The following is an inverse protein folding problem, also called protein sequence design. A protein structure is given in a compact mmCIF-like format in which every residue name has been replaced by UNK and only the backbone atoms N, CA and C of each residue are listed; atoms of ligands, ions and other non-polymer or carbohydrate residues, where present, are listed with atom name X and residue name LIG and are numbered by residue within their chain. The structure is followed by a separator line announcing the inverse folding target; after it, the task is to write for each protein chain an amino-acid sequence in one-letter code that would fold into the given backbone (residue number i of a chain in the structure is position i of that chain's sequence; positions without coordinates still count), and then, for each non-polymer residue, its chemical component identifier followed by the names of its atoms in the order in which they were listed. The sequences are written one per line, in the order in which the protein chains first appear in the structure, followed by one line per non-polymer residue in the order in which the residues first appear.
data_IF_742624026918
#
_entry.id   IF_742624026918
#
_cell.length_a   1.000
_cell.length_b   1.000
_cell.length_c   1.000
_cell.angle_alpha   90.00
_cell.angle_beta   90.00
_cell.angle_gamma   90.00
#
_symmetry.space_group_name_H-M   'P 1'
#
loop_
_entity.id
_entity.type
_entity.pdbx_description
1 polymer ?
#
# COMPACT_ATOMS: atom_id res chain seq x y z
N UNK A 1 4.45 13.59 10.61
CA UNK A 1 4.57 14.76 8.95
C UNK A 1 3.47 13.87 7.89
N UNK A 2 2.25 14.78 8.14
CA UNK A 2 1.31 14.76 6.85
C UNK A 2 1.40 14.64 5.74
N UNK A 3 0.88 13.43 5.31
CA UNK A 3 0.75 13.65 3.66
C UNK A 3 -0.68 13.91 3.89
N UNK A 4 -0.35 15.11 3.31
CA UNK A 4 -2.11 15.91 3.15
C UNK A 4 -2.79 15.17 1.63
N UNK A 5 -3.90 14.62 2.57
CA UNK A 5 -4.87 13.69 1.62
C UNK A 5 -5.42 14.76 0.35
N UNK A 6 -5.21 13.77 -0.29
CA UNK A 6 -5.53 14.05 -2.29
C UNK A 6 -6.63 15.44 -2.17
N UNK A 7 -8.07 15.10 -0.67
CA UNK A 7 -8.61 16.40 -0.59
C UNK A 7 -8.00 17.40 -1.01
N UNK A 8 -7.12 17.91 0.00
CA UNK A 8 -6.61 19.26 0.12
C UNK A 8 -5.46 19.66 -1.13
N UNK A 9 -5.05 18.18 -1.97
CA UNK A 9 -4.71 18.71 -3.36
C UNK A 9 -5.33 19.09 -4.09
N UNK A 10 -6.91 18.54 -4.09
CA UNK A 10 -7.97 18.98 -5.25
C UNK A 10 -8.39 20.59 -4.93
N UNK A 11 -7.74 21.25 -3.72
CA UNK A 11 -7.67 22.85 -3.70
C UNK A 11 -7.19 23.30 -4.27
N UNK A 12 -6.05 22.64 -5.07
CA UNK A 12 -4.71 23.30 -5.48
C UNK A 12 -4.84 22.60 -6.61
N UNK A 13 -5.87 22.20 -7.59
CA UNK A 13 -6.07 21.46 -8.74
C UNK A 13 -5.39 22.46 -9.99
N UNK A 14 -5.94 23.50 -9.84
CA UNK A 14 -5.53 25.09 -11.00
C UNK A 14 -3.92 25.07 -11.02
N UNK A 15 -3.01 24.75 -9.63
CA UNK A 15 -1.88 25.16 -9.81
C UNK A 15 -1.00 23.51 -10.18
N UNK A 16 -1.37 22.50 -9.85
CA UNK A 16 -1.01 21.62 -10.48
C UNK A 16 -1.54 20.89 -12.32
N UNK A 17 -2.66 21.69 -12.45
CA UNK A 17 -2.93 21.51 -14.16
C UNK A 17 -1.89 22.34 -14.50
N UNK A 18 -1.89 23.37 -13.59
CA UNK A 18 -0.13 24.40 -14.62
C UNK A 18 0.59 23.68 -14.77
N UNK A 19 1.29 23.06 -14.32
CA UNK A 19 2.44 21.66 -14.14
C UNK A 19 2.33 20.94 -15.34
N UNK A 20 3.37 20.90 -16.26
CA UNK A 20 3.52 20.56 -17.68
C UNK A 20 3.22 18.82 -17.30
N UNK A 21 2.83 18.15 -16.74
CA UNK A 21 2.59 16.77 -15.99
C UNK A 21 1.69 16.20 -16.51
N UNK A 22 1.36 14.61 -16.62
CA UNK A 22 0.11 13.92 -16.76
C UNK A 22 -0.37 13.34 -15.67
N UNK A 23 -1.41 13.26 -14.83
CA UNK A 23 -2.26 13.61 -14.20
C UNK A 23 -1.47 11.87 -13.45
N UNK A 24 -1.62 11.19 -14.27
CA UNK A 24 -0.73 10.10 -13.91
C UNK A 24 0.20 10.14 -13.34
N UNK A 25 1.05 10.40 -14.00
CA UNK A 25 2.57 11.09 -13.23
C UNK A 25 2.99 11.71 -12.23
N UNK A 26 2.04 12.55 -11.67
CA UNK A 26 1.57 13.82 -10.48
C UNK A 26 1.28 12.49 -9.37
N UNK A 27 0.12 11.57 -9.68
CA UNK A 27 -0.36 10.47 -9.12
C UNK A 27 0.77 9.13 -8.05
N UNK A 28 1.40 9.00 -9.69
CA UNK A 28 2.92 8.16 -9.14
C UNK A 28 3.70 8.81 -8.42
N UNK A 29 4.11 9.77 -8.51
CA UNK A 29 5.09 10.65 -7.30
C UNK A 29 4.73 10.81 -5.93
N UNK A 30 3.46 10.97 -5.87
CA UNK A 30 2.60 11.05 -4.70
C UNK A 30 2.63 9.32 -3.92
N UNK A 31 2.13 8.69 -4.42
CA UNK A 31 2.23 7.12 -3.97
C UNK A 31 3.66 6.66 -4.31
N UNK A 32 4.24 6.68 -4.79
CA UNK A 32 5.82 6.21 -4.57
C UNK A 32 6.54 7.03 -2.88
N UNK A 33 6.56 8.61 -3.12
CA UNK A 33 7.07 9.61 -2.14
C UNK A 33 6.28 8.63 -0.54
N UNK A 34 4.74 8.95 -0.60
CA UNK A 34 4.19 8.18 0.20
C UNK A 34 4.52 6.83 0.80
N UNK A 35 4.59 5.65 -0.25
CA UNK A 35 4.92 4.72 0.14
C UNK A 35 6.35 4.33 0.75
N UNK A 36 7.44 5.63 0.04
CA UNK A 36 8.84 5.24 1.07
C UNK A 36 8.85 5.88 2.16
N UNK A 37 8.04 7.13 2.22
CA UNK A 37 7.92 7.68 3.57
C UNK A 37 7.25 6.52 4.85
N UNK A 38 6.64 5.77 4.52
CA UNK A 38 5.29 5.16 4.93
C UNK A 38 6.44 3.66 5.52
N UNK A 39 7.36 3.54 4.33
CA UNK A 39 8.22 1.84 4.61
C UNK A 39 9.08 2.40 5.96
N UNK A 40 9.59 3.11 5.81
CA UNK A 40 11.08 3.65 6.42
C UNK A 40 10.19 3.56 7.58
N UNK A 41 9.49 3.61 8.50
CA UNK A 41 9.38 3.13 10.08
C UNK A 41 9.28 1.37 10.23
N UNK A 42 8.79 1.09 9.24
CA UNK A 42 8.45 -0.42 9.19
C UNK A 42 9.67 -1.00 8.98
N UNK A 43 10.64 -0.76 8.42
CA UNK A 43 12.31 -1.16 8.06
C UNK A 43 12.76 -1.38 9.46
N UNK A 44 12.87 -0.28 9.91
CA UNK A 44 13.68 0.18 10.97
C UNK A 44 13.39 -0.67 12.42
N UNK A 45 11.86 -1.46 12.43
CA UNK A 45 10.69 -1.91 12.89
C UNK A 45 10.92 -3.18 13.21
N UNK A 46 11.76 -3.84 11.52
CA UNK A 46 11.67 -5.20 11.21
C UNK A 46 13.21 -5.27 11.62
N UNK A 47 14.26 -4.32 11.64
CA UNK A 47 15.74 -4.62 11.51
C UNK A 47 15.80 -5.00 12.90
N UNK A 48 14.97 -3.65 14.03
CA UNK A 48 15.22 -3.79 15.82
C UNK A 48 14.40 -5.36 15.89
N UNK A 49 13.33 -5.56 15.39
CA UNK A 49 12.96 -7.36 15.62
C UNK A 49 13.88 -8.37 15.79
N UNK A 50 14.18 -8.14 14.16
CA UNK A 50 14.93 -9.11 13.53
C UNK A 50 16.41 -9.34 14.65
N UNK A 51 17.09 -7.85 15.42
CA UNK A 51 18.20 -8.13 15.77
C UNK A 51 17.79 -8.62 17.28
N UNK A 52 16.45 -7.94 17.91
CA UNK A 52 16.10 -8.68 19.65
C UNK A 52 16.14 -10.12 19.64
N UNK A 53 15.33 -10.86 18.06
CA UNK A 53 15.18 -11.94 17.72
C UNK A 53 16.70 -13.13 17.69
N UNK A 54 17.63 -11.93 17.46
CA UNK A 54 18.98 -12.66 17.11
C UNK A 54 19.49 -12.72 18.79
N UNK A 55 19.73 -12.06 19.34
CA UNK A 55 20.29 -11.90 20.98
C UNK A 55 19.22 -12.67 22.07
N UNK A 56 18.10 -13.00 21.83
CA UNK A 56 16.92 -13.83 22.10
C UNK A 56 17.56 -15.10 22.44
N UNK A 57 18.17 -15.89 20.73
CA UNK A 57 18.34 -17.33 20.19
C UNK A 57 19.63 -17.41 21.32
N UNK A 58 20.61 -16.55 20.92
CA UNK A 58 22.01 -16.84 21.29
C UNK A 58 21.82 -17.12 23.01
N UNK A 59 20.51 -16.23 23.73
CA UNK A 59 21.02 -16.12 24.84
C UNK A 59 20.53 -17.85 25.89
N UNK A 60 19.36 -18.83 25.08
CA UNK A 60 18.33 -19.34 25.02
C UNK A 60 18.94 -20.57 24.14
N UNK A 61 19.72 -21.93 24.94
CA UNK A 61 20.15 -22.63 24.26
C UNK A 61 19.15 -23.63 23.72
N UNK A 62 17.71 -23.50 23.07
CA UNK A 62 16.81 -24.65 22.74
C UNK A 62 16.82 -24.92 21.47
N UNK A 63 16.47 -26.24 21.04
CA UNK A 63 16.51 -26.76 19.88
C UNK A 63 15.75 -26.22 19.29
N UNK A 64 14.27 -25.73 19.71
CA UNK A 64 12.99 -25.29 19.24
C UNK A 64 13.48 -23.81 18.32
N UNK A 65 14.18 -23.30 18.89
CA UNK A 65 14.40 -21.72 18.22
C UNK A 65 14.91 -21.61 17.02
N UNK A 66 15.83 -22.82 16.76
CA UNK A 66 16.50 -23.13 15.49
C UNK A 66 15.54 -23.20 13.86
N UNK A 67 14.44 -24.19 14.74
CA UNK A 67 13.40 -24.13 13.58
C UNK A 67 12.68 -23.19 13.21
N UNK A 68 12.30 -22.14 14.09
CA UNK A 68 11.76 -20.98 13.66
C UNK A 68 13.11 -19.48 12.74
N UNK A 69 14.17 -19.67 12.84
CA UNK A 69 15.07 -18.85 12.37
C UNK A 69 14.82 -19.26 10.47
N UNK A 70 14.74 -20.04 9.76
CA UNK A 70 14.20 -20.11 8.66
C UNK A 70 13.04 -19.54 7.80
N UNK A 71 12.06 -19.46 8.90
CA UNK A 71 10.79 -18.85 8.57
C UNK A 71 11.28 -17.25 9.12
N UNK A 72 11.65 -16.49 10.14
CA UNK A 72 11.74 -15.40 10.39
C UNK A 72 12.80 -15.09 8.89
N UNK A 73 13.98 -15.83 8.46
CA UNK A 73 14.95 -15.34 7.49
C UNK A 73 13.76 -14.79 6.67
N UNK A 74 12.95 -15.72 5.76
CA UNK A 74 11.84 -16.04 4.60
C UNK A 74 10.90 -14.41 4.35
N UNK A 75 10.32 -14.59 6.22
CA UNK A 75 9.75 -13.13 6.26
C UNK A 75 10.48 -11.69 6.19
N UNK A 76 11.64 -12.05 6.55
CA UNK A 76 12.71 -10.80 6.50
C UNK A 76 12.78 -10.59 4.37
N UNK A 77 12.83 -11.74 4.16
CA UNK A 77 13.51 -11.68 2.79
C UNK A 77 11.73 -10.66 2.17
N UNK A 78 10.76 -11.50 2.25
CA UNK A 78 9.60 -10.80 1.97
C UNK A 78 9.45 -9.48 2.50
N UNK A 79 9.35 -9.32 3.49
CA UNK A 79 9.15 -7.73 3.77
C UNK A 79 9.98 -6.74 3.35
N UNK A 80 10.80 -7.04 2.41
CA UNK A 80 11.78 -5.86 2.16
C UNK A 80 10.83 -5.89 0.56
N UNK A 81 10.73 -6.50 0.25
CA UNK A 81 9.39 -5.97 -0.96
C UNK A 81 7.95 -5.89 -0.53
N UNK A 82 7.39 -6.65 0.09
CA UNK A 82 6.04 -6.33 0.78
C UNK A 82 5.54 -5.23 1.40
N UNK A 83 6.21 -4.82 2.16
CA UNK A 83 5.83 -3.31 2.63
C UNK A 83 5.66 -2.33 1.91
N UNK A 84 6.59 -2.20 0.96
CA UNK A 84 6.77 -0.82 -0.11
C UNK A 84 6.07 -1.05 -0.78
N UNK A 85 5.30 -2.04 -1.25
CA UNK A 85 3.89 -2.38 -2.53
C UNK A 85 2.48 -2.07 -1.97
N UNK A 86 2.40 -3.56 -0.25
CA UNK A 86 1.15 -2.85 0.29
C UNK A 86 1.02 -1.55 0.83
N UNK A 87 2.21 -0.18 0.87
CA UNK A 87 2.25 0.65 1.20
C UNK A 87 1.46 1.76 -0.06
N UNK A 88 2.01 1.11 -1.17
CA UNK A 88 1.61 1.82 -2.35
C UNK A 88 0.24 1.88 -2.76
N UNK A 89 -0.12 0.07 -2.67
CA UNK A 89 -1.58 -0.17 -2.87
C UNK A 89 -2.64 0.84 -1.64
N UNK A 90 -2.02 1.08 -0.50
CA UNK A 90 -3.05 1.80 0.46
C UNK A 90 -3.55 3.12 0.34
N UNK A 91 -1.89 4.09 -0.27
CA UNK A 91 -1.83 5.22 -0.42
C UNK A 91 -3.12 5.83 -2.27
N UNK A 92 -2.67 4.28 -2.97
CA UNK A 92 -3.13 4.36 -4.40
C UNK A 92 -4.32 4.09 -4.11
N UNK A 93 -5.19 3.40 -3.42
CA UNK A 93 -6.09 3.65 -2.66
C UNK A 93 -7.68 4.54 -2.07
N UNK A 94 -6.50 5.39 -1.01
CA UNK A 94 -7.22 6.32 -0.49
C UNK A 94 -7.13 7.60 -1.84
N UNK A 95 -5.98 7.77 -2.56
CA UNK A 95 -6.12 8.69 -3.65
C UNK A 95 -6.94 8.42 -4.52
N UNK A 96 -7.31 6.96 -4.98
CA UNK A 96 -8.60 6.60 -6.11
C UNK A 96 -9.40 7.09 -5.67
N UNK A 97 -9.85 6.77 -4.19
CA UNK A 97 -11.08 6.78 -3.69
C UNK A 97 -11.75 8.23 -3.30
N UNK A 98 -10.61 9.09 -3.47
CA UNK A 98 -10.95 10.73 -3.88
C UNK A 98 -11.35 11.39 -5.29
N UNK A 99 -10.67 10.80 -6.44
CA UNK A 99 -11.08 11.21 -7.83
C UNK A 99 -12.43 9.82 -7.88
N UNK A 100 -12.90 9.31 -7.44
CA UNK A 100 -13.94 8.51 -7.64
C UNK A 100 -15.45 9.20 -6.75
N UNK A 101 -15.10 9.54 -5.94
CA UNK A 101 -15.82 10.34 -4.87
C UNK A 101 -15.82 11.65 -5.50
N UNK A 102 -15.41 12.34 -5.16
CA UNK A 102 -15.00 14.31 -5.05
C UNK A 102 -15.79 14.99 -4.14
N UNK A 103 -17.35 14.71 -4.56
CA UNK A 103 -18.67 15.38 -3.96
C UNK A 103 -18.31 14.88 -2.36
N UNK A 104 -18.44 13.42 -2.04
CA UNK A 104 -18.56 13.06 -1.03
C UNK A 104 -17.79 13.42 -0.06
N UNK A 105 -16.13 14.62 -0.39
CA UNK A 105 -14.62 15.13 0.04
C UNK A 105 -15.16 16.30 0.44
N UNK A 106 -16.04 17.01 -0.40
CA UNK A 106 -15.81 18.49 -0.68
C UNK A 106 -16.81 19.07 0.66
N UNK A 107 -17.69 17.97 1.24
CA UNK A 107 -18.46 18.14 2.23
C UNK A 107 -17.80 18.01 3.84
N UNK A 108 -16.61 18.46 3.73
CA UNK A 108 -15.73 17.78 5.01
C UNK A 108 -15.45 19.30 5.96
N UNK A 109 -16.10 20.38 5.16
CA UNK A 109 -16.33 21.53 6.80
C UNK A 109 -17.56 21.11 7.25
N UNK A 110 -18.25 20.20 7.10
CA UNK A 110 -19.32 19.84 8.32
C UNK A 110 -19.03 19.52 9.58
N UNK A 111 -19.56 20.15 10.49
CA UNK A 111 -19.02 19.41 12.48
C UNK A 111 -18.71 18.54 12.33
N UNK A 112 -18.12 17.70 13.78
CA UNK A 112 -17.86 16.67 13.79
C UNK A 112 -19.31 15.97 14.00
N UNK A 113 -20.14 15.15 13.59
CA UNK A 113 -21.61 14.43 13.64
C UNK A 113 -21.53 13.31 13.20
N UNK A 114 -22.38 12.68 12.92
CA UNK A 114 -23.11 11.28 12.80
C UNK A 114 -23.11 11.07 11.52
N UNK A 115 -23.22 12.46 10.71
CA UNK A 115 -22.74 12.22 8.72
C UNK A 115 -21.32 11.78 8.45
N UNK A 116 -20.05 12.85 9.20
CA UNK A 116 -18.57 12.11 9.58
C UNK A 116 -18.86 11.18 9.66
N UNK A 117 -18.73 10.25 10.69
CA UNK A 117 -18.76 9.08 11.08
C UNK A 117 -19.26 8.19 9.92
N UNK A 118 -20.10 8.12 9.26
CA UNK A 118 -20.96 7.53 8.39
C UNK A 118 -19.99 7.65 6.93
N UNK A 119 -19.60 8.43 6.57
CA UNK A 119 -18.62 8.60 5.60
C UNK A 119 -17.26 7.99 5.82
N UNK A 120 -16.91 8.13 6.99
CA UNK A 120 -15.60 7.50 7.51
C UNK A 120 -15.97 5.70 7.12
N UNK A 121 -16.91 5.57 7.70
CA UNK A 121 -16.98 3.87 7.90
C UNK A 121 -17.08 3.43 6.20
N UNK A 122 -18.14 4.40 5.05
CA UNK A 122 -18.43 3.65 4.31
C UNK A 122 -17.26 4.22 3.24
N UNK A 123 -15.95 4.89 3.68
CA UNK A 123 -14.85 4.83 3.00
C UNK A 123 -13.79 4.18 3.31
N UNK A 124 -13.86 4.03 4.59
CA UNK A 124 -13.81 2.20 4.84
C UNK A 124 -13.76 0.87 3.74
N UNK A 125 -14.97 1.09 4.08
CA UNK A 125 -15.52 -0.19 3.19
C UNK A 125 -15.58 -0.31 2.15
N UNK A 126 -15.27 0.73 1.07
CA UNK A 126 -15.12 0.74 -0.31
C UNK A 126 -13.71 0.01 -0.24
N UNK A 127 -12.86 0.78 0.42
CA UNK A 127 -10.86 0.72 0.57
C UNK A 127 -10.49 -0.85 0.97
N UNK A 128 -11.73 -1.57 2.05
CA UNK A 128 -11.04 -2.60 2.66
C UNK A 128 -11.72 -3.87 1.31
N UNK A 129 -12.76 -3.77 0.53
CA UNK A 129 -13.39 -4.22 -0.21
C UNK A 129 -12.51 -4.13 -1.99
N UNK A 130 -12.20 -3.07 -2.06
CA UNK A 130 -11.17 -2.77 -3.47
C UNK A 130 -9.74 -3.31 -3.13
N UNK A 131 -8.80 -3.11 -1.69
CA UNK A 131 -7.90 -3.67 -1.32
C UNK A 131 -7.73 -5.20 -1.47
N UNK A 132 -9.10 -5.59 -0.83
CA UNK A 132 -9.71 -7.17 -1.05
C UNK A 132 -9.72 -7.97 -2.43
N UNK A 133 -9.92 -7.15 -3.38
CA UNK A 133 -10.03 -7.50 -4.55
C UNK A 133 -8.82 -7.42 -5.52
N UNK A 134 -7.96 -6.15 -5.15
CA UNK A 134 -6.83 -6.18 -5.81
C UNK A 134 -5.76 -7.26 -4.89
N UNK A 135 -5.86 -7.64 -4.06
CA UNK A 135 -5.40 -8.57 -3.44
C UNK A 135 -5.16 -10.21 -3.48
N UNK A 136 -6.18 -10.52 -4.15
CA UNK A 136 -6.93 -11.92 -4.68
C UNK A 136 -5.50 -12.67 -5.87
N UNK A 137 -5.05 -11.68 -6.67
CA UNK A 137 -4.28 -12.10 -7.98
C UNK A 137 -2.62 -12.65 -7.16
N UNK A 138 -2.24 -11.07 -6.35
CA UNK A 138 -1.13 -11.40 -5.80
C UNK A 138 -1.06 -12.69 -4.49
N UNK A 139 -1.89 -12.79 -3.96
CA UNK A 139 -1.67 -14.07 -2.69
C UNK A 139 -2.31 -15.36 -3.67
N UNK A 140 -2.78 -15.53 -4.81
CA UNK A 140 -2.50 -16.94 -5.19
C UNK A 140 -0.66 -16.77 -5.82
N UNK A 141 0.07 -15.86 -5.88
CA UNK A 141 1.25 -15.95 -6.16
C UNK A 141 2.18 -16.27 -5.16
N UNK A 142 1.81 -16.04 -3.92
CA UNK A 142 2.03 -15.93 -2.99
C UNK A 142 1.81 -17.34 -2.66
N UNK A 143 0.95 -17.65 -2.79
CA UNK A 143 0.55 -19.22 -2.48
C UNK A 143 0.87 -20.04 -3.11
N UNK A 144 1.33 -20.12 -4.42
CA UNK A 144 2.02 -20.95 -5.18
C UNK A 144 3.22 -20.96 -5.09
N UNK A 145 4.06 -19.88 -4.40
CA UNK A 145 5.73 -19.91 -4.04
C UNK A 145 5.54 -20.45 -2.78
N UNK A 146 5.29 -20.23 -2.13
CA UNK A 146 4.85 -21.48 -0.23
C UNK A 146 4.64 -22.54 -0.63
N UNK A 147 3.31 -22.95 -2.05
CA UNK A 147 3.29 -24.65 -1.98
C UNK A 147 5.17 -24.99 -2.68
N UNK A 148 5.73 -24.58 -3.89
CA UNK A 148 6.64 -24.62 -4.25
C UNK A 148 7.72 -24.64 -3.37
N UNK A 149 7.58 -23.84 -1.99
CA UNK A 149 9.08 -24.08 -1.37
C UNK A 149 8.73 -25.01 -0.20
N UNK A 150 7.39 -25.93 0.00
CA UNK A 150 7.08 -26.88 0.95
C UNK A 150 7.18 -28.11 0.37
N UNK A 151 7.31 -28.51 -1.32
CA UNK A 151 7.11 -29.52 -2.06
C UNK A 151 9.15 -29.66 -1.84
N UNK A 152 9.93 -28.57 -1.89
CA UNK A 152 11.33 -28.78 -2.23
C UNK A 152 11.99 -28.82 -0.81
N UNK A 153 11.20 -28.77 0.40
CA UNK A 153 11.72 -28.99 1.68
C UNK A 153 12.42 -26.96 1.67
N UNK A 154 12.72 -26.25 1.08
CA UNK A 154 12.84 -25.14 1.24
C UNK A 154 12.31 -23.71 1.45
N UNK A 155 11.43 -23.64 2.29
CA UNK A 155 10.14 -23.13 2.99
C UNK A 155 11.08 -21.65 2.87
N UNK A 156 11.83 -21.06 3.29
CA UNK A 156 12.45 -19.85 3.51
C UNK A 156 12.61 -19.46 1.90
N UNK A 157 13.22 -20.05 1.06
CA UNK A 157 13.50 -19.67 -0.06
C UNK A 157 11.63 -19.39 -1.20
N UNK A 158 10.56 -20.54 -0.04
CA UNK A 158 9.33 -19.91 -0.66
C UNK A 158 8.73 -19.01 -0.59
N UNK A 159 8.71 -18.74 0.45
CA UNK A 159 8.36 -17.40 1.42
C UNK A 159 8.92 -16.34 0.59
N UNK A 160 10.46 -15.98 0.44
CA UNK A 160 10.76 -15.25 0.08
C UNK A 160 10.49 -15.13 -1.38
N UNK A 161 10.67 -16.09 -2.31
CA UNK A 161 10.20 -15.98 -3.86
C UNK A 161 8.79 -15.83 -4.05
N UNK A 162 8.06 -16.32 -3.09
CA UNK A 162 6.28 -16.27 -2.99
C UNK A 162 5.91 -14.61 -2.81
N UNK A 163 7.06 -14.29 -1.89
CA UNK A 163 6.29 -12.69 -1.35
C UNK A 163 7.03 -12.01 -2.70
N UNK A 164 7.80 -11.95 -3.25
CA UNK A 164 8.56 -11.10 -4.61
C UNK A 164 7.41 -11.14 -5.64
N UNK A 165 7.21 -12.57 -5.88
CA UNK A 165 6.42 -12.75 -7.33
C UNK A 165 4.88 -11.79 -6.66
N UNK A 166 4.44 -11.94 -5.23
CA UNK A 166 3.16 -11.22 -5.12
C UNK A 166 3.29 -10.02 -5.08
N UNK A 167 4.72 -9.36 -4.57
CA UNK A 167 5.00 -7.76 -4.61
C UNK A 167 5.05 -7.37 -5.86
N UNK A 168 5.51 -7.83 -6.96
CA UNK A 168 5.89 -8.14 -8.23
C UNK A 168 4.29 -7.63 -9.05
N UNK A 169 3.22 -8.61 -8.98
CA UNK A 169 2.01 -8.65 -9.33
C UNK A 169 1.72 -7.49 -9.20
N UNK A 170 1.83 -7.32 -7.90
CA UNK A 170 0.75 -6.14 -6.76
C UNK A 170 0.92 -4.42 -7.35
N UNK A 171 2.35 -4.53 -7.51
CA UNK A 171 2.82 -3.39 -8.23
C UNK A 171 2.17 -3.12 -9.78
N UNK A 172 2.50 -4.17 -10.70
CA UNK A 172 1.48 -4.47 -11.58
C UNK A 172 -0.46 -3.75 -11.71
N UNK A 173 -0.84 -4.41 -10.36
CA UNK A 173 -1.91 -4.19 -10.26
C UNK A 173 -2.22 -2.36 -9.90
N UNK A 174 -1.22 -1.89 -9.18
CA UNK A 174 -1.09 -0.81 -8.52
C UNK A 174 -0.82 0.67 -10.04
N UNK A 175 0.52 -0.01 -10.63
CA UNK A 175 0.41 0.72 -11.53
C UNK A 175 -0.89 0.82 -13.28
N UNK A 176 -1.67 -0.18 -12.82
CA UNK A 176 -2.79 -0.42 -14.08
C UNK A 176 -3.73 1.04 -13.26
N UNK A 177 -3.78 0.86 -11.93
CA UNK A 177 -4.46 1.47 -11.01
C UNK A 177 -4.34 3.25 -11.23
N UNK A 178 -3.38 3.57 -11.06
CA UNK A 178 -2.61 5.02 -10.88
C UNK A 178 -3.18 5.30 -12.77
N UNK A 179 -2.17 4.28 -13.82
CA UNK A 179 -2.71 4.51 -15.16
C UNK A 179 -4.35 4.97 -15.73
N UNK A 180 -5.13 3.84 -15.15
CA UNK A 180 -6.80 4.40 -15.37
C UNK A 180 -7.42 5.59 -14.42
N UNK A 181 -6.30 5.78 -13.01
CA UNK A 181 -6.85 7.05 -12.16
C UNK A 181 -6.42 8.19 -13.11
N UNK A 182 -5.03 8.08 -13.54
CA UNK A 182 -4.66 9.59 -14.07
C UNK A 182 -5.36 10.08 -15.37
N UNK A 183 -5.88 9.09 -15.94
CA UNK A 183 -6.94 9.56 -17.30
C UNK A 183 -7.79 9.97 -16.66
N UNK A 184 -8.84 9.33 -15.28
CA UNK A 184 -10.01 10.50 -14.69
C UNK A 184 -9.56 11.78 -14.64
N UNK A 185 -7.90 11.91 -13.70
CA UNK A 185 -8.09 12.91 -13.26
C UNK A 185 -7.92 13.96 -14.64
N UNK A 186 -7.29 13.52 -15.49
CA UNK A 186 -6.75 14.52 -16.69
C UNK A 186 -8.50 15.12 -17.09
N UNK A 187 -9.39 14.34 -17.38
CA UNK A 187 -10.69 14.62 -17.90
C UNK A 187 -11.73 15.17 -16.54
N UNK A 188 -10.81 15.67 -15.64
CA UNK A 188 -11.76 16.35 -14.42
C UNK A 188 -11.57 17.69 -15.32
N UNK A 189 -12.91 18.78 -14.79
CA UNK A 189 -12.97 20.05 -14.93
C UNK A 189 -12.50 20.65 -13.76
N UNK A 190 -12.01 21.86 -14.00
CA UNK A 190 -11.09 22.65 -12.95
C UNK A 190 -12.07 23.87 -12.45
N UNK A 191 -13.22 24.07 -13.41
CA UNK A 191 -14.04 24.87 -13.18
C UNK A 191 -15.08 25.28 -11.91
N UNK A 192 -14.78 26.08 -11.45
CA UNK A 192 -15.01 26.80 -9.61
C UNK A 192 -16.41 26.32 -9.64
N UNK A 193 -17.44 26.33 -10.54
CA UNK A 193 -19.03 26.09 -10.93
C UNK A 193 -19.45 24.88 -10.56
N UNK A 194 -18.62 23.77 -9.99
CA UNK A 194 -18.75 22.39 -9.65
C UNK A 194 -18.48 21.78 -8.19
N UNK A 195 -17.75 22.83 -7.72
CA UNK A 195 -17.54 23.05 -6.33
C UNK A 195 -18.46 23.53 -4.80
#
# INVERSE_FOLDING_TARGET
LMVTGLHTELRFLPVLKALPMRGAELLRGKVRAGALLTSLPAFLFIAAMSQAAYHFSTSIRDASVSQLQPILGGMVLGAITGIPTLAMLMISLESSAVLLFPAWLASAQSEPGFETIGRNLLSFLVRAIAGSIMLIIPALFFGAGLGVGIAIDHMTLGIGAGSWLASIVLLGEVELLMHLMGKRFDNMDASPESA
#
